data_IF_708149684167
#
_entry.id   IF_708149684167
#
_cell.length_a   1.000
_cell.length_b   1.000
_cell.length_c   1.000
_cell.angle_alpha   90.00
_cell.angle_beta   90.00
_cell.angle_gamma   90.00
#
_symmetry.space_group_name_H-M   'P 1'
#
loop_
_entity.id
_entity.type
_entity.pdbx_description
1 polymer ?
#
# COMPACT_ATOMS: atom_id res chain seq x y z
N UNK A 1 -0.91 -25.25 -1.81
CA UNK A 1 -0.42 -24.39 -2.65
C UNK A 1 -0.23 -23.03 -1.86
N UNK A 2 1.10 -22.44 -1.70
CA UNK A 2 0.91 -21.54 -0.48
C UNK A 2 0.45 -20.45 -0.66
N UNK A 3 -0.27 -20.16 -0.14
CA UNK A 3 -0.62 -18.69 0.19
C UNK A 3 0.77 -17.58 1.02
N UNK A 4 1.29 -17.20 0.22
CA UNK A 4 2.66 -16.82 0.66
C UNK A 4 2.62 -15.18 0.15
N UNK A 5 3.54 -14.68 0.64
CA UNK A 5 3.63 -13.35 0.72
C UNK A 5 4.94 -13.16 -0.12
N UNK A 6 5.48 -13.19 -0.82
CA UNK A 6 6.71 -13.31 -1.43
C UNK A 6 7.14 -12.00 -2.61
N UNK A 7 8.43 -11.85 -1.70
CA UNK A 7 9.36 -10.63 -2.55
C UNK A 7 10.61 -11.21 -3.68
N UNK A 8 10.65 -11.30 -5.53
CA UNK A 8 11.55 -11.87 -6.09
C UNK A 8 12.18 -10.62 -6.68
N UNK A 9 13.66 -10.80 -6.33
CA UNK A 9 14.43 -10.14 -7.03
C UNK A 9 15.42 -10.17 -8.38
N UNK A 10 15.25 -9.30 -8.89
CA UNK A 10 15.96 -10.12 -10.54
C UNK A 10 16.70 -8.48 -11.05
N UNK A 11 17.47 -9.10 -11.84
CA UNK A 11 18.73 -8.05 -12.45
C UNK A 11 18.63 -8.87 -13.84
N UNK A 12 18.84 -7.73 -14.76
CA UNK A 12 18.87 -7.91 -16.07
C UNK A 12 20.74 -7.64 -16.50
N UNK A 13 21.08 -8.93 -16.91
CA UNK A 13 22.82 -9.21 -16.61
C UNK A 13 23.46 -8.26 -17.83
N UNK A 14 22.08 -7.22 -18.50
CA UNK A 14 23.06 -6.62 -19.66
C UNK A 14 22.80 -5.42 -19.73
N UNK A 15 22.44 -4.95 -18.50
CA UNK A 15 21.62 -3.23 -18.16
C UNK A 15 21.82 -3.05 -16.87
N UNK A 16 22.33 -1.52 -16.59
CA UNK A 16 22.12 -1.57 -15.14
C UNK A 16 20.41 -0.94 -14.42
N UNK A 17 20.00 -2.16 -14.61
CA UNK A 17 18.66 -2.64 -14.39
C UNK A 17 18.57 -3.73 -13.31
N UNK A 18 18.15 -3.48 -11.89
CA UNK A 18 17.19 -4.07 -11.13
C UNK A 18 15.75 -4.07 -11.42
N UNK A 19 15.33 -5.22 -11.05
CA UNK A 19 13.70 -5.37 -10.64
C UNK A 19 13.18 -6.11 -9.35
N UNK A 20 11.77 -5.70 -9.28
CA UNK A 20 11.31 -6.59 -7.68
C UNK A 20 10.36 -6.78 -8.10
N UNK A 21 10.04 -8.11 -7.71
CA UNK A 21 7.97 -8.58 -8.33
C UNK A 21 7.81 -8.87 -6.39
N UNK A 22 6.67 -7.97 -6.24
CA UNK A 22 5.93 -8.39 -5.17
C UNK A 22 4.63 -8.55 -4.90
N UNK A 23 4.38 -9.87 -4.63
CA UNK A 23 3.08 -10.55 -4.25
C UNK A 23 2.38 -10.48 -2.81
N UNK A 24 1.23 -10.28 -2.67
CA UNK A 24 0.90 -9.70 -1.11
C UNK A 24 -0.25 -9.77 -1.15
N UNK A 25 -0.30 -11.54 -0.31
CA UNK A 25 -1.85 -12.05 -0.43
C UNK A 25 -2.21 -12.04 1.27
N UNK A 26 -1.87 -12.88 1.91
CA UNK A 26 -1.57 -13.23 3.47
C UNK A 26 -1.99 -11.44 3.98
N UNK A 27 -1.03 -10.68 4.09
CA UNK A 27 -0.81 -9.54 4.73
C UNK A 27 -1.94 -9.00 4.25
N UNK A 28 -2.37 -8.59 3.01
CA UNK A 28 -3.31 -7.78 2.54
C UNK A 28 -4.94 -8.38 2.57
N UNK A 29 -5.12 -9.62 2.82
CA UNK A 29 -6.00 -9.82 3.59
C UNK A 29 -6.28 -10.03 5.21
N UNK A 30 -5.08 -9.93 5.73
CA UNK A 30 -5.18 -9.54 7.32
C UNK A 30 -4.87 -8.00 7.47
N UNK A 31 -4.95 -6.99 6.74
CA UNK A 31 -5.31 -5.68 6.61
C UNK A 31 -6.80 -5.37 6.57
N UNK A 32 -7.19 -5.77 5.29
CA UNK A 32 -8.39 -6.13 4.76
C UNK A 32 -9.72 -6.86 5.75
N UNK A 33 -9.31 -7.36 6.78
CA UNK A 33 -9.84 -8.36 8.32
C UNK A 33 -10.16 -6.82 9.35
N UNK A 34 -9.52 -5.93 9.57
CA UNK A 34 -9.42 -5.04 10.49
C UNK A 34 -10.67 -3.89 10.38
N UNK A 35 -11.24 -4.23 8.83
CA UNK A 35 -13.04 -2.80 8.91
C UNK A 35 -13.32 -3.43 7.82
N UNK A 36 -14.52 -3.16 7.58
CA UNK A 36 -15.15 -3.38 6.61
C UNK A 36 -14.84 -2.00 5.37
N UNK A 37 -13.61 -2.12 4.75
CA UNK A 37 -13.17 -1.01 3.51
C UNK A 37 -13.88 -1.27 2.83
N UNK A 38 -14.61 0.22 2.00
CA UNK A 38 -15.92 -0.26 0.66
C UNK A 38 -14.49 -0.45 -0.55
N UNK A 39 -15.03 -0.60 -1.31
CA UNK A 39 -14.23 -1.60 -2.90
C UNK A 39 -13.35 -0.53 -2.91
N UNK A 40 -13.21 0.80 -3.71
CA UNK A 40 -12.15 1.49 -3.93
C UNK A 40 -11.08 1.66 -2.87
N UNK A 41 -11.32 1.55 -1.80
CA UNK A 41 -10.39 1.11 -0.59
C UNK A 41 -9.56 0.75 -0.52
N UNK A 42 -10.21 -1.05 -0.66
CA UNK A 42 -9.43 -2.17 -0.51
C UNK A 42 -8.66 -1.80 -1.60
N UNK A 43 -9.24 -1.50 -2.57
CA UNK A 43 -7.85 -1.46 -3.90
C UNK A 43 -6.71 -0.67 -3.43
N UNK A 44 -6.98 0.67 -2.66
CA UNK A 44 -6.01 1.71 -2.66
C UNK A 44 -5.06 0.73 -1.43
N UNK A 45 -5.47 0.56 -0.42
CA UNK A 45 -4.89 -0.71 0.60
C UNK A 45 -3.98 -1.40 -0.53
N UNK A 46 -3.93 -1.98 -0.82
CA UNK A 46 -3.53 -3.07 -1.81
C UNK A 46 -2.45 -2.59 -2.64
N UNK A 47 -2.74 -1.22 -3.44
CA UNK A 47 -1.92 -0.46 -3.87
C UNK A 47 -0.74 0.22 -2.96
N UNK A 48 -1.09 0.82 -1.72
CA UNK A 48 0.06 1.42 -0.90
C UNK A 48 0.54 0.59 -0.03
N UNK A 49 0.16 -0.84 0.16
CA UNK A 49 1.44 -2.30 0.35
C UNK A 49 2.07 -2.41 -0.42
N UNK A 50 1.83 -2.76 -1.93
CA UNK A 50 2.73 -3.17 -2.80
C UNK A 50 3.80 -1.97 -2.96
N UNK A 51 3.63 -0.75 -2.96
CA UNK A 51 4.17 0.59 -3.22
C UNK A 51 5.56 0.51 -2.21
N UNK A 52 4.79 0.40 -0.60
CA UNK A 52 5.60 0.61 0.26
C UNK A 52 6.64 -0.37 0.05
N UNK A 53 6.05 -2.11 -0.10
CA UNK A 53 6.61 -3.30 0.19
C UNK A 53 7.77 -2.94 -1.01
N UNK A 54 8.04 -2.52 -2.20
CA UNK A 54 8.70 -2.56 -3.32
C UNK A 54 9.67 -1.41 -2.99
N UNK A 55 9.19 -0.34 -2.23
CA UNK A 55 10.48 0.87 -1.77
C UNK A 55 11.55 0.81 -0.71
N UNK A 56 10.37 -0.30 -0.27
CA UNK A 56 11.91 -0.66 1.71
C UNK A 56 12.27 -1.78 1.01
N UNK A 57 12.38 -2.46 0.07
CA UNK A 57 13.45 -3.62 -0.41
C UNK A 57 14.31 -2.81 -1.34
N UNK A 58 14.38 -1.71 -1.60
CA UNK A 58 15.74 -0.85 -1.99
C UNK A 58 16.70 -0.12 -0.84
N UNK A 59 15.89 -0.05 0.26
CA UNK A 59 17.04 0.62 1.60
C UNK A 59 17.86 -0.09 2.40
N UNK A 60 18.96 0.51 2.74
CA UNK A 60 20.39 0.28 3.27
C UNK A 60 19.91 0.46 4.55
N UNK A 61 19.48 0.52 5.02
CA UNK A 61 19.17 0.87 6.75
C UNK A 61 17.99 0.18 7.30
N UNK A 62 18.17 -0.27 8.80
CA UNK A 62 17.15 -0.93 9.46
C UNK A 62 16.20 0.28 10.08
N UNK A 63 15.36 0.31 9.47
CA UNK A 63 14.10 1.28 9.56
C UNK A 63 12.56 0.46 9.17
N UNK A 64 11.79 1.92 9.58
CA UNK A 64 10.15 1.91 8.96
C UNK A 64 10.36 2.72 7.49
N UNK A 65 9.92 2.46 6.83
CA UNK A 65 9.18 3.21 5.97
C UNK A 65 7.88 3.82 5.82
N UNK A 66 7.31 4.88 5.27
CA UNK A 66 5.74 4.66 5.72
C UNK A 66 5.66 5.90 4.85
N UNK A 67 4.22 4.87 3.84
CA UNK A 67 4.03 5.53 2.61
C UNK A 67 2.76 6.36 3.31
N UNK A 68 2.63 7.85 3.36
CA UNK A 68 0.71 8.12 3.78
C UNK A 68 0.38 9.21 2.89
N UNK A 69 -1.09 9.48 2.16
CA UNK A 69 -1.61 10.32 1.79
C UNK A 69 -2.87 10.82 3.05
N UNK A 70 -2.94 12.06 2.80
CA UNK A 70 -4.01 12.94 3.34
C UNK A 70 -4.39 14.42 3.03
N UNK A 71 -5.99 14.09 3.15
CA UNK A 71 -6.64 15.08 2.57
C UNK A 71 -7.85 15.51 2.85
N UNK A 72 -8.70 16.42 2.22
CA UNK A 72 -9.93 16.90 2.88
C UNK A 72 -11.15 15.98 1.96
N UNK A 73 -10.78 15.16 1.44
CA UNK A 73 -12.18 14.32 1.18
C UNK A 73 -12.40 13.28 2.15
N UNK A 74 -13.12 12.06 1.25
CA UNK A 74 -14.41 10.89 2.08
C UNK A 74 -13.23 10.15 2.20
N UNK A 75 -11.76 9.74 2.05
CA UNK A 75 -10.92 9.64 2.37
C UNK A 75 -9.67 10.23 3.67
N UNK A 76 -9.92 10.37 4.49
CA UNK A 76 -9.13 11.40 4.96
C UNK A 76 -7.78 11.10 5.16
N UNK A 77 -7.13 9.61 5.30
CA UNK A 77 -5.98 9.47 5.75
C UNK A 77 -6.13 8.01 5.20
N UNK A 78 -4.83 7.37 4.12
CA UNK A 78 -4.14 6.54 3.83
C UNK A 78 -2.42 6.29 4.01
N UNK A 79 -2.18 4.97 4.95
CA UNK A 79 -0.95 5.30 5.53
C UNK A 79 -0.98 3.81 5.04
N UNK A 80 0.43 3.45 4.80
CA UNK A 80 1.33 1.96 4.68
C UNK A 80 2.58 1.86 5.26
N UNK A 81 2.93 1.08 6.93
CA UNK A 81 4.20 0.81 7.09
C UNK A 81 4.95 -0.26 6.67
N UNK A 82 6.42 -0.33 6.28
CA UNK A 82 6.78 -1.45 5.48
C UNK A 82 8.54 -1.45 6.54
N UNK A 83 8.82 -2.24 7.64
CA UNK A 83 9.76 -3.09 7.77
C UNK A 83 10.77 -3.28 6.63
N UNK A 84 12.03 -3.11 6.88
CA UNK A 84 12.87 -3.77 6.04
C UNK A 84 12.92 -5.84 6.44
N UNK A 85 12.44 -6.18 7.10
CA UNK A 85 12.09 -7.34 7.62
C UNK A 85 10.47 -7.71 6.82
N UNK A 86 10.04 -7.11 5.80
CA UNK A 86 8.72 -6.98 5.22
C UNK A 86 7.44 -7.17 6.16
N UNK A 87 7.68 -6.64 6.99
CA UNK A 87 6.36 -6.59 8.28
C UNK A 87 6.11 -5.29 7.03
N UNK A 88 4.42 -6.00 6.96
CA UNK A 88 3.73 -4.73 6.36
C UNK A 88 2.27 -4.31 7.45
N UNK A 89 1.94 -2.76 7.77
CA UNK A 89 0.61 -2.39 8.11
C UNK A 89 0.20 -1.51 7.44
N UNK A 90 -1.18 -1.39 7.24
CA UNK A 90 -2.02 -0.43 6.51
C UNK A 90 -2.91 -0.44 7.31
N UNK A 91 -3.66 1.25 6.95
CA UNK A 91 -4.98 1.61 7.56
C UNK A 91 -5.41 2.67 6.74
N UNK A 92 -6.53 3.06 6.44
CA UNK A 92 -7.54 3.77 6.06
C UNK A 92 -8.78 4.53 6.91
N UNK A 93 -9.10 6.03 7.15
CA UNK A 93 -9.48 6.27 7.24
C UNK A 93 -10.86 6.97 6.79
N UNK A 94 -11.78 6.82 6.78
CA UNK A 94 -12.74 7.19 5.58
C UNK A 94 -14.38 7.47 6.31
N UNK A 95 -14.79 8.47 5.78
CA UNK A 95 -16.21 8.56 6.57
C UNK A 95 -16.64 7.16 5.68
N UNK A 96 -17.93 6.92 6.62
CA UNK A 96 -18.26 5.86 6.45
C UNK A 96 -19.61 6.17 6.24
N UNK A 97 -20.59 7.22 6.24
CA UNK A 97 -21.58 7.28 5.60
C UNK A 97 -21.36 8.34 4.07
N UNK A 98 -20.33 8.06 3.45
CA UNK A 98 -20.25 8.51 2.10
C UNK A 98 -20.52 7.15 0.88
N UNK A 99 -20.86 8.12 0.14
CA UNK A 99 -21.48 6.65 -0.82
C UNK A 99 -20.53 6.56 -2.00
N UNK A 100 -19.69 5.48 -1.47
CA UNK A 100 -18.51 5.02 -2.66
C UNK A 100 -18.92 4.41 -3.76
N UNK A 101 -18.51 4.46 -4.78
CA UNK A 101 -18.44 4.24 -6.45
C UNK A 101 -17.64 2.96 -6.34
N UNK A 102 -18.28 1.54 -7.34
CA UNK A 102 -17.15 0.95 -7.46
C UNK A 102 -15.60 1.49 -7.67
N UNK A 103 -15.76 2.23 -8.73
CA UNK A 103 -13.94 2.56 -9.12
C UNK A 103 -14.23 4.12 -8.64
N UNK A 104 -12.83 4.61 -7.77
CA UNK A 104 -12.24 6.01 -7.70
C UNK A 104 -11.16 6.07 -7.35
N UNK A 105 -10.47 7.18 -8.20
CA UNK A 105 -9.34 7.15 -7.61
C UNK A 105 -8.88 7.51 -6.84
N UNK A 106 -7.19 7.91 -6.28
CA UNK A 106 -6.71 8.06 -4.79
C UNK A 106 -7.25 9.87 -5.07
N UNK A 107 -7.19 10.87 -5.86
CA UNK A 107 -7.46 11.44 -6.17
C UNK A 107 -8.74 12.04 -6.25
N UNK A 108 -9.91 11.75 -6.35
CA UNK A 108 -11.31 12.00 -5.80
C UNK A 108 -11.73 11.47 -4.56
N UNK A 109 -10.92 10.39 -3.72
CA UNK A 109 -11.31 10.11 -2.36
C UNK A 109 -10.31 11.22 -1.10
N UNK A 110 -9.08 11.43 -1.68
CA UNK A 110 -8.11 12.07 -1.11
C UNK A 110 -8.95 13.38 -0.74
N UNK A 111 -9.51 13.96 -2.37
CA UNK A 111 -9.45 15.33 -2.54
C UNK A 111 -7.83 16.28 -2.53
N UNK A 112 -8.60 17.49 -2.23
CA UNK A 112 -6.64 18.49 -1.69
C UNK A 112 -6.25 17.88 -0.51
N UNK A 113 -5.06 17.24 -0.90
CA UNK A 113 -4.02 16.92 0.09
C UNK A 113 -2.62 16.64 -0.42
N UNK A 114 -1.82 16.00 0.68
CA UNK A 114 -0.44 15.75 0.23
C UNK A 114 -0.37 13.97 -0.08
N UNK A 115 0.71 13.60 -0.88
CA UNK A 115 1.25 12.17 -0.39
C UNK A 115 2.97 12.30 -0.04
N UNK A 116 3.19 11.30 0.99
CA UNK A 116 4.49 11.90 2.19
C UNK A 116 5.08 10.23 1.99
N UNK A 117 5.91 10.18 1.81
CA UNK A 117 7.11 8.75 2.24
C UNK A 117 8.62 8.80 3.26
#
# INVERSE_FOLDING_TARGET
MSHADQLQRFIFEHSDIRGEILTLQDSYQRVLSNADYPAPIKQLLGEFMAAVGLLSATLKFDGVLTLQAQGSGPLSTIMTDCTRHHHLRAIARFDQDYHYKEAQTLQELIGTGTLSL
#
